data_IF_339298355173
#
_entry.id   IF_339298355173
#
_cell.length_a   1.000
_cell.length_b   1.000
_cell.length_c   1.000
_cell.angle_alpha   90.00
_cell.angle_beta   90.00
_cell.angle_gamma   90.00
#
_symmetry.space_group_name_H-M   'P 1'
#
loop_
_entity.id
_entity.type
_entity.pdbx_description
1 polymer ?
#
# COMPACT_ATOMS: atom_id res chain seq x y z
N UNK A 1 11.92 16.60 -23.52
CA UNK A 1 10.92 15.93 -22.94
C UNK A 1 10.07 16.70 -22.21
N UNK A 2 9.21 16.96 -22.47
CA UNK A 2 8.35 17.88 -22.56
C UNK A 2 7.66 17.58 -20.74
N UNK A 3 7.17 18.70 -20.06
CA UNK A 3 6.89 18.42 -18.91
C UNK A 3 5.47 17.62 -18.46
N UNK A 4 5.09 17.32 -19.80
CA UNK A 4 3.67 16.68 -19.58
C UNK A 4 4.22 15.41 -19.12
N UNK A 5 4.80 14.64 -20.13
CA UNK A 5 5.85 13.59 -20.28
C UNK A 5 6.85 13.16 -19.26
N UNK A 6 7.49 14.37 -18.57
CA UNK A 6 8.32 14.08 -17.19
C UNK A 6 7.23 13.85 -16.26
N UNK A 7 6.12 14.54 -16.16
CA UNK A 7 4.49 14.26 -14.90
C UNK A 7 4.20 13.07 -15.53
N UNK A 8 3.95 12.10 -16.79
CA UNK A 8 3.55 10.48 -16.82
C UNK A 8 4.52 9.80 -16.33
N UNK A 9 5.95 10.23 -16.57
CA UNK A 9 6.95 9.38 -16.24
C UNK A 9 6.93 8.77 -13.96
N UNK A 10 7.03 10.23 -14.29
CA UNK A 10 6.95 10.52 -12.47
C UNK A 10 5.80 9.42 -11.87
N UNK A 11 4.47 9.83 -12.32
CA UNK A 11 3.18 9.04 -12.17
C UNK A 11 3.44 7.53 -12.42
N UNK A 12 4.24 6.95 -13.41
CA UNK A 12 4.36 5.44 -13.34
C UNK A 12 5.31 4.67 -12.15
N UNK A 13 6.36 5.91 -12.15
CA UNK A 13 7.00 5.14 -11.56
C UNK A 13 6.59 5.56 -10.27
N UNK A 14 5.89 6.16 -9.23
CA UNK A 14 5.11 5.93 -7.91
C UNK A 14 4.16 4.57 -8.11
N UNK A 15 3.43 4.55 -9.59
CA UNK A 15 2.70 3.35 -9.34
C UNK A 15 3.68 1.49 -9.34
N UNK A 16 4.46 1.82 -9.89
CA UNK A 16 5.54 1.04 -10.02
C UNK A 16 6.14 0.38 -8.31
N UNK A 17 6.16 1.84 -8.24
CA UNK A 17 6.91 1.69 -6.81
C UNK A 17 5.92 1.21 -5.14
N UNK A 18 5.05 1.91 -5.66
CA UNK A 18 3.46 1.07 -4.80
C UNK A 18 3.04 -0.16 -4.66
N UNK A 19 3.34 -0.65 -6.24
CA UNK A 19 3.29 -2.37 -6.18
C UNK A 19 4.47 -2.60 -5.62
N UNK A 20 5.75 -2.48 -5.54
CA UNK A 20 6.70 -3.34 -5.03
C UNK A 20 7.04 -3.44 -3.79
N UNK A 21 6.13 -1.65 -2.78
CA UNK A 21 6.26 -2.08 -1.93
C UNK A 21 4.78 -2.20 -0.89
N UNK A 22 4.20 -2.31 -1.59
CA UNK A 22 3.05 -2.37 -0.99
C UNK A 22 2.77 -3.88 0.10
N UNK A 23 3.46 -4.97 -0.38
CA UNK A 23 3.62 -6.31 0.76
C UNK A 23 4.06 -6.01 1.64
N UNK A 24 5.78 -5.13 2.03
CA UNK A 24 6.90 -4.55 2.74
C UNK A 24 5.91 -3.93 3.72
N UNK A 25 5.24 -2.91 3.18
CA UNK A 25 4.52 -1.78 3.85
C UNK A 25 3.67 -2.30 5.15
N UNK A 26 2.83 -3.41 4.43
CA UNK A 26 1.66 -4.29 5.18
C UNK A 26 2.35 -4.98 6.19
N UNK A 27 3.32 -5.54 5.86
CA UNK A 27 4.27 -6.16 7.28
C UNK A 27 4.82 -5.22 7.91
N UNK A 28 5.31 -4.58 7.90
CA UNK A 28 5.48 -3.15 8.55
C UNK A 28 4.44 -2.72 9.42
N UNK A 29 3.14 -2.16 8.66
CA UNK A 29 2.18 -2.26 9.69
C UNK A 29 1.84 -3.01 10.82
N UNK A 30 1.70 -3.96 10.26
CA UNK A 30 1.52 -5.43 11.41
C UNK A 30 2.75 -5.57 12.30
N UNK A 31 3.96 -5.66 12.43
CA UNK A 31 4.86 -5.48 13.50
C UNK A 31 5.01 -4.30 13.86
N UNK A 32 4.73 -3.14 13.71
CA UNK A 32 4.43 -1.84 14.14
C UNK A 32 3.46 -2.01 15.30
N UNK A 33 1.66 -2.44 15.01
CA UNK A 33 0.90 -2.68 15.69
C UNK A 33 1.16 -3.51 17.05
N UNK A 34 1.71 -4.56 16.43
CA UNK A 34 2.00 -5.90 17.51
C UNK A 34 3.40 -5.21 18.71
N UNK A 35 4.36 -4.40 18.49
CA UNK A 35 5.51 -3.73 19.09
C UNK A 35 4.80 -2.70 19.81
N UNK A 36 3.89 -1.61 19.42
CA UNK A 36 2.92 -0.67 20.19
C UNK A 36 2.28 -1.52 21.00
N UNK A 37 1.44 -2.06 21.15
CA UNK A 37 0.60 -2.87 21.92
C UNK A 37 1.73 -3.84 22.84
N UNK A 38 2.36 -4.43 22.86
CA UNK A 38 3.41 -4.96 23.84
C UNK A 38 4.54 -3.70 24.33
N UNK A 39 4.45 -3.25 24.22
CA UNK A 39 5.26 -1.75 24.99
C UNK A 39 3.92 -1.64 26.02
N UNK A 40 2.60 -1.26 25.48
CA UNK A 40 1.50 -0.84 26.40
C UNK A 40 1.04 -1.83 26.66
N UNK A 41 0.92 -3.18 27.15
CA UNK A 41 1.08 -3.88 28.65
C UNK A 41 2.23 -3.92 29.35
N UNK A 42 3.47 -3.96 28.98
CA UNK A 42 4.74 -3.58 29.46
C UNK A 42 4.62 -2.76 30.20
N UNK A 43 4.35 -1.02 30.08
CA UNK A 43 4.22 0.15 30.43
C UNK A 43 2.91 -0.25 31.66
N UNK A 44 1.99 -0.95 31.33
CA UNK A 44 0.66 -1.19 32.57
C UNK A 44 1.37 -1.91 33.52
N UNK A 45 1.77 -3.10 33.34
CA UNK A 45 2.23 -4.27 34.69
C UNK A 45 4.09 -3.19 34.97
N UNK A 46 4.56 -2.28 34.50
CA UNK A 46 5.62 -1.47 35.09
C UNK A 46 5.35 -0.81 36.77
N UNK A 47 6.49 -1.16 37.57
CA UNK A 47 6.06 -1.34 39.06
C UNK A 47 6.65 0.41 39.50
N UNK A 48 7.98 0.84 38.07
CA UNK A 48 8.53 2.03 38.90
C UNK A 48 7.97 3.41 37.86
N UNK A 49 8.11 4.51 37.56
CA UNK A 49 7.17 5.62 37.30
C UNK A 49 8.63 5.66 35.67
N UNK A 50 9.46 5.76 36.24
CA UNK A 50 10.80 5.73 35.02
C UNK A 50 10.52 4.35 33.90
N UNK A 51 10.49 3.34 34.65
CA UNK A 51 10.14 2.45 33.61
C UNK A 51 8.71 2.79 32.58
N UNK A 52 7.99 2.75 33.45
CA UNK A 52 6.69 3.29 32.71
C UNK A 52 6.31 4.28 31.81
N UNK A 53 7.19 5.25 31.62
CA UNK A 53 7.30 6.28 31.24
C UNK A 53 8.15 5.91 29.77
N UNK A 54 9.29 5.20 30.06
CA UNK A 54 9.91 4.29 29.00
C UNK A 54 9.10 3.51 27.84
N UNK A 55 8.69 2.72 28.32
CA UNK A 55 7.82 2.12 27.63
C UNK A 55 6.43 2.71 26.98
N UNK A 56 5.61 3.88 27.50
CA UNK A 56 4.91 4.66 26.91
C UNK A 56 5.56 5.45 25.88
N UNK A 57 6.69 5.82 26.11
CA UNK A 57 7.42 6.61 25.06
C UNK A 57 7.51 6.08 23.52
N UNK A 58 7.95 4.13 24.13
CA UNK A 58 8.51 3.32 23.15
C UNK A 58 6.96 3.43 22.23
N UNK A 59 5.86 2.85 22.66
CA UNK A 59 4.88 2.58 22.45
C UNK A 59 4.02 3.58 21.64
N UNK A 60 4.51 5.06 22.15
CA UNK A 60 3.77 6.11 21.02
C UNK A 60 4.91 6.53 19.89
N UNK A 61 6.34 5.60 19.65
CA UNK A 61 7.37 5.39 18.48
C UNK A 61 6.15 5.42 17.51
N UNK A 62 6.26 3.60 18.02
CA UNK A 62 5.57 2.57 16.95
C UNK A 62 4.42 2.92 16.90
N UNK A 63 3.10 3.28 17.58
CA UNK A 63 1.71 3.83 17.30
C UNK A 63 2.16 5.08 16.38
N UNK A 64 3.22 5.74 15.91
CA UNK A 64 3.40 7.06 15.15
C UNK A 64 3.91 6.00 13.61
N UNK A 65 4.50 5.12 13.56
CA UNK A 65 4.76 4.24 12.53
C UNK A 65 3.77 3.43 12.01
N UNK A 66 2.77 2.70 13.01
CA UNK A 66 2.03 2.19 12.60
C UNK A 66 1.00 3.07 11.93
N UNK A 67 0.62 3.87 12.25
CA UNK A 67 -0.54 5.18 12.05
C UNK A 67 0.35 5.57 10.18
N UNK A 68 1.68 5.94 10.42
CA UNK A 68 1.77 6.20 8.86
C UNK A 68 1.83 5.38 7.85
N UNK A 69 2.15 4.13 7.78
CA UNK A 69 1.98 2.90 7.44
C UNK A 69 0.76 2.56 6.95
N UNK A 70 -0.43 2.99 8.07
CA UNK A 70 -1.83 2.43 7.42
C UNK A 70 -2.43 3.68 6.82
N UNK A 71 -2.06 4.92 6.41
CA UNK A 71 -2.65 5.87 5.59
C UNK A 71 -1.96 5.65 4.75
N UNK A 72 -0.31 4.98 4.42
CA UNK A 72 0.02 4.92 2.95
C UNK A 72 -0.65 3.72 2.61
N UNK A 73 -1.24 2.84 3.19
CA UNK A 73 -1.99 1.87 2.51
C UNK A 73 -3.27 2.07 2.28
N UNK A 74 -3.89 3.14 3.03
CA UNK A 74 -5.07 3.46 2.62
C UNK A 74 -5.23 4.07 1.91
N UNK A 75 -4.03 4.94 1.07
CA UNK A 75 -4.34 5.91 0.09
C UNK A 75 -3.84 4.94 -0.83
N UNK A 76 -2.93 3.78 -0.78
CA UNK A 76 -2.67 2.54 -2.11
C UNK A 76 -4.12 2.04 -2.37
N UNK A 77 -4.95 1.60 -1.45
CA UNK A 77 -5.82 0.93 -1.48
C UNK A 77 -7.34 1.55 -2.33
N UNK A 78 -7.25 2.96 -1.95
CA UNK A 78 -8.24 3.67 -2.49
C UNK A 78 -8.04 3.95 -4.16
N UNK A 79 -6.89 4.30 -4.50
CA UNK A 79 -6.51 4.30 -5.76
C UNK A 79 -6.91 3.10 -6.55
N UNK A 80 -6.42 1.86 -6.25
CA UNK A 80 -6.57 0.62 -6.30
C UNK A 80 -8.54 0.66 -7.10
N UNK A 81 -8.87 0.91 -6.07
CA UNK A 81 -10.68 1.22 -5.85
C UNK A 81 -10.89 1.86 -7.32
N UNK A 82 -10.15 2.87 -7.36
CA UNK A 82 -9.93 3.69 -8.48
C UNK A 82 -10.18 3.69 -9.89
N UNK A 83 -9.66 2.15 -9.68
CA UNK A 83 -9.44 1.68 -11.34
C UNK A 83 -10.74 0.96 -12.05
N UNK A 84 -11.13 1.78 -13.23
CA UNK A 84 -12.27 1.06 -13.61
C UNK A 84 -12.60 0.22 -14.25
N UNK A 85 -11.75 -0.42 -14.64
CA UNK A 85 -11.92 -2.14 -15.12
C UNK A 85 -11.77 -2.76 -14.31
N UNK A 86 -12.74 -4.23 -14.50
CA UNK A 86 -12.47 -5.21 -13.17
C UNK A 86 -11.70 -6.10 -13.50
N UNK A 87 -11.02 -5.99 -14.65
CA UNK A 87 -10.19 -6.87 -15.58
C UNK A 87 -8.71 -6.49 -15.01
N UNK A 88 -8.30 -5.48 -15.08
CA UNK A 88 -7.74 -4.80 -14.72
C UNK A 88 -7.55 -4.62 -13.40
N UNK A 89 -8.68 -4.44 -12.95
CA UNK A 89 -8.65 -4.31 -11.15
C UNK A 89 -7.86 -6.03 -10.51
N UNK A 90 -8.32 -6.83 -11.26
CA UNK A 90 -8.49 -7.74 -10.81
C UNK A 90 -6.72 -8.94 -11.03
N UNK A 91 -6.05 -8.07 -11.99
CA UNK A 91 -5.00 -8.11 -12.72
C UNK A 91 -4.01 -7.53 -11.13
N UNK A 92 -4.11 -6.16 -11.27
CA UNK A 92 -3.22 -5.42 -9.87
C UNK A 92 -3.62 -5.93 -8.48
N UNK A 93 -4.56 -6.42 -8.17
CA UNK A 93 -5.07 -6.29 -6.88
C UNK A 93 -4.05 -8.04 -7.01
N UNK A 94 -4.64 -8.81 -7.14
CA UNK A 94 -3.80 -10.44 -7.38
C UNK A 94 -2.28 -9.79 -7.56
N UNK A 95 -1.55 -9.76 -8.47
CA UNK A 95 -0.07 -9.59 -9.28
C UNK A 95 0.51 -8.36 -8.96
N UNK A 96 0.04 -7.16 -8.39
CA UNK A 96 0.96 -6.18 -7.87
C UNK A 96 0.54 -5.68 -6.41
N UNK A 97 -0.61 -6.26 -5.52
CA UNK A 97 -0.90 -5.85 -4.25
C UNK A 97 -0.18 -7.21 -3.37
N UNK A 98 -1.01 -8.41 -4.20
CA UNK A 98 -0.97 -9.91 -3.61
C UNK A 98 0.45 -10.30 -3.67
N UNK A 99 1.68 -10.31 -4.86
CA UNK A 99 2.48 -10.81 -5.10
C UNK A 99 2.16 -11.94 -5.46
N UNK A 100 1.01 -12.24 -6.32
CA UNK A 100 0.71 -13.20 -7.16
C UNK A 100 1.66 -13.22 -8.77
N UNK A 101 2.31 -14.84 -8.81
CA UNK A 101 2.78 -14.84 -9.96
C UNK A 101 1.87 -14.07 -10.84
N UNK A 102 2.29 -13.43 -12.02
CA UNK A 102 1.22 -12.58 -13.02
C UNK A 102 0.27 -14.51 -14.05
N UNK A 103 1.20 -15.27 -14.17
CA UNK A 103 0.66 -16.72 -14.65
C UNK A 103 -0.29 -17.23 -13.93
N UNK A 104 -0.41 -16.95 -12.58
CA UNK A 104 -1.43 -17.65 -11.83
C UNK A 104 -2.48 -16.53 -11.32
N UNK A 105 -3.02 -15.48 -11.40
CA UNK A 105 -3.82 -14.25 -11.49
C UNK A 105 -5.18 -14.78 -11.95
N UNK A 106 -6.19 -15.29 -11.47
CA UNK A 106 -7.34 -15.49 -11.99
C UNK A 106 -8.27 -14.23 -12.16
N UNK A 107 -9.20 -14.28 -13.06
CA UNK A 107 -10.52 -13.83 -13.28
C UNK A 107 -11.30 -13.64 -12.62
N UNK A 108 -12.28 -13.14 -12.21
CA UNK A 108 -13.85 -13.31 -11.03
C UNK A 108 -14.41 -14.42 -11.30
N UNK A 109 -14.04 -15.23 -12.74
CA UNK A 109 -14.99 -16.76 -12.03
C UNK A 109 -13.78 -17.93 -12.18
N UNK A 110 -12.89 -17.46 -11.31
CA UNK A 110 -11.51 -18.41 -11.12
C UNK A 110 -11.05 -19.02 -12.01
N UNK A 111 -11.02 -18.38 -13.48
CA UNK A 111 -10.15 -18.46 -14.24
C UNK A 111 -8.51 -18.09 -14.47
N UNK A 112 -8.08 -18.92 -14.93
CA UNK A 112 -6.37 -18.25 -15.11
C UNK A 112 -6.57 -17.52 -16.58
N UNK A 113 -6.16 -16.14 -16.24
CA UNK A 113 -6.20 -15.38 -17.26
C UNK A 113 -4.60 -16.00 -18.64
N UNK A 114 -5.03 -15.65 -19.93
CA UNK A 114 -3.81 -15.81 -20.97
C UNK A 114 -3.15 -14.96 -20.48
N UNK A 115 -1.64 -15.21 -21.01
CA UNK A 115 -0.85 -14.77 -20.57
C UNK A 115 -0.74 -13.30 -21.04
N UNK A 116 -0.81 -13.15 -22.41
CA UNK A 116 -1.16 -12.10 -23.21
C UNK A 116 -2.07 -11.09 -22.85
N UNK A 117 -3.09 -11.70 -22.22
CA UNK A 117 -4.75 -11.27 -21.66
C UNK A 117 -4.19 -10.61 -20.35
N UNK A 118 -3.44 -11.36 -19.24
CA UNK A 118 -3.21 -10.37 -18.62
C UNK A 118 -1.91 -9.31 -18.37
N UNK A 119 -1.19 -9.36 -19.62
CA UNK A 119 0.40 -8.68 -19.29
C UNK A 119 -0.51 -7.04 -20.12
N UNK A 120 -1.81 -7.58 -20.60
CA UNK A 120 -2.38 -6.54 -21.28
C UNK A 120 -3.16 -5.51 -20.55
N UNK A 121 -3.64 -6.20 -19.08
CA UNK A 121 -4.88 -5.81 -18.34
C UNK A 121 -3.63 -5.09 -16.97
N UNK A 122 -2.23 -5.78 -16.50
CA UNK A 122 -1.26 -5.40 -16.08
C UNK A 122 -1.11 -3.77 -16.46
N UNK A 123 -0.47 -3.50 -17.75
CA UNK A 123 0.04 -2.26 -18.40
C UNK A 123 -1.29 -1.21 -18.53
N UNK A 124 -2.66 -1.70 -18.90
CA UNK A 124 -3.75 -0.85 -18.44
C UNK A 124 -3.67 -0.31 -17.49
N UNK A 125 -4.29 -1.45 -16.53
CA UNK A 125 -4.29 -1.27 -15.12
C UNK A 125 -3.52 -0.30 -14.46
N UNK A 126 -1.78 -0.74 -14.25
CA UNK A 126 -0.74 0.34 -14.36
C UNK A 126 -0.98 1.75 -14.36
N UNK A 127 -1.26 2.40 -15.58
CA UNK A 127 -1.89 3.53 -16.45
C UNK A 127 -3.26 4.46 -15.20
N UNK A 128 -3.90 3.13 -15.45
CA UNK A 128 -4.97 3.85 -14.15
C UNK A 128 -4.46 3.78 -12.67
N UNK A 129 -4.01 2.89 -12.78
CA UNK A 129 -3.50 3.42 -10.96
C UNK A 129 -2.44 4.92 -10.93
N UNK A 130 -1.43 4.94 -11.50
CA UNK A 130 -0.97 5.95 -11.97
C UNK A 130 -1.78 7.31 -11.58
N UNK A 131 -2.91 7.08 -12.37
CA UNK A 131 -3.21 8.84 -12.46
C UNK A 131 -3.76 8.57 -11.10
N UNK A 132 -4.73 7.26 -10.58
CA UNK A 132 -5.58 7.32 -9.20
C UNK A 132 -4.69 7.56 -8.31
N UNK A 133 -3.45 7.34 -7.94
CA UNK A 133 -2.85 7.63 -7.08
C UNK A 133 -2.36 9.23 -7.16
N UNK A 134 -1.85 9.74 -8.23
CA UNK A 134 -1.66 11.21 -8.57
C UNK A 134 -2.80 12.08 -7.77
N UNK A 135 -4.25 11.48 -8.20
CA UNK A 135 -5.49 12.69 -7.41
C UNK A 135 -5.41 11.65 -6.23
N UNK A 136 -5.35 10.98 -5.44
CA UNK A 136 -5.57 10.74 -4.22
C UNK A 136 -4.70 11.56 -3.54
N UNK A 137 -2.91 11.85 -3.85
CA UNK A 137 -2.26 12.91 -3.39
C UNK A 137 -2.63 14.13 -3.11
N UNK A 138 -3.48 14.73 -4.48
CA UNK A 138 -4.04 15.96 -4.44
C UNK A 138 -5.04 16.13 -3.58
N UNK A 139 -5.40 15.56 -3.19
CA UNK A 139 -6.55 15.36 -2.32
C UNK A 139 -6.32 15.48 -0.69
N UNK A 140 -5.40 14.67 -0.50
CA UNK A 140 -4.40 14.12 0.96
C UNK A 140 -3.58 15.90 1.46
N UNK A 141 -3.38 16.44 0.07
CA UNK A 141 -2.63 17.97 0.56
C UNK A 141 -3.53 19.04 1.15
N UNK A 142 -3.15 19.00 2.80
CA UNK A 142 -3.64 20.71 3.42
C UNK A 142 -3.38 21.66 2.45
N UNK A 143 -4.81 22.28 2.52
CA UNK A 143 -4.64 23.60 1.70
C UNK A 143 -3.95 24.58 2.39
#
# INVERSE_FOLDING_TARGET
MTDNEKLREAMMAEAVSVCKQYGKVRLEKAEAEQAWRRYLEIAEEAVLPKEKKIYETLADEELQKFLEKKAWLDRADKALEMVDSSKAYMVLKQHCYDGVPLRQVKDAAGRYFKKSTAEYYKKVGMKKLARALYVCAEENEPE
#
